data_IF_029605822268
#
_entry.id   IF_029605822268
#
_cell.length_a   1.000
_cell.length_b   1.000
_cell.length_c   1.000
_cell.angle_alpha   90.00
_cell.angle_beta   90.00
_cell.angle_gamma   90.00
#
_symmetry.space_group_name_H-M   'P 1'
#
loop_
_entity.id
_entity.type
_entity.pdbx_description
1 polymer ?
#
# COMPACT_ATOMS: atom_id res chain seq x y z
N UNK A 1 -10.16 18.54 -0.04
CA UNK A 1 -11.01 17.18 1.14
C UNK A 1 -9.23 16.69 1.27
N UNK A 2 -9.37 17.05 2.80
CA UNK A 2 -8.32 16.39 3.53
C UNK A 2 -8.34 14.80 3.55
N UNK A 3 -7.97 13.85 3.10
CA UNK A 3 -8.17 12.60 3.53
C UNK A 3 -7.49 12.25 4.38
N UNK A 4 -7.81 10.85 5.24
CA UNK A 4 -7.43 10.69 6.58
C UNK A 4 -6.08 9.99 6.27
N UNK A 5 -4.81 10.18 7.09
CA UNK A 5 -3.33 8.95 6.23
C UNK A 5 -3.95 7.79 5.92
N UNK A 6 -5.12 6.98 6.83
CA UNK A 6 -5.36 5.34 6.94
C UNK A 6 -6.38 5.42 5.55
N UNK A 7 -7.05 6.44 4.69
CA UNK A 7 -7.94 6.36 4.01
C UNK A 7 -6.82 7.09 2.48
N UNK A 8 -5.88 7.43 2.82
CA UNK A 8 -4.67 7.77 1.95
C UNK A 8 -3.78 6.73 1.49
N UNK A 9 -3.38 5.98 2.50
CA UNK A 9 -2.49 4.40 2.18
C UNK A 9 -3.30 3.42 1.71
N UNK A 10 -5.38 3.34 1.92
CA UNK A 10 -5.71 2.65 1.40
C UNK A 10 -5.97 2.97 -0.22
N UNK A 11 -6.51 3.77 -0.31
CA UNK A 11 -6.54 4.26 -1.65
C UNK A 11 -5.33 4.09 -2.39
N UNK A 12 -3.73 3.96 -1.92
CA UNK A 12 -2.47 3.72 -2.85
C UNK A 12 -2.76 2.56 -2.90
N UNK A 13 -2.92 1.79 -2.14
CA UNK A 13 -2.92 0.88 -1.92
C UNK A 13 -4.05 -0.23 -3.13
N UNK A 14 -5.01 -0.01 -3.25
CA UNK A 14 -6.31 -0.41 -3.75
C UNK A 14 -6.95 0.02 -5.10
N UNK A 15 -6.89 1.54 -5.25
CA UNK A 15 -7.34 2.12 -6.40
C UNK A 15 -6.53 2.09 -7.80
N UNK A 16 -7.38 2.50 -8.45
CA UNK A 16 -6.28 2.66 -9.92
C UNK A 16 -6.41 4.08 -9.84
N UNK A 17 -5.41 5.07 -10.27
CA UNK A 17 -5.30 6.43 -11.01
C UNK A 17 -5.65 6.08 -11.84
N UNK A 18 -6.10 7.23 -12.64
CA UNK A 18 -6.55 7.45 -14.10
C UNK A 18 -5.44 8.08 -14.93
N UNK A 19 -3.97 8.10 -14.15
CA UNK A 19 -3.02 9.08 -15.51
C UNK A 19 -1.60 8.95 -15.20
N UNK A 20 -1.04 7.59 -14.45
CA UNK A 20 0.21 7.61 -14.64
C UNK A 20 0.53 6.16 -15.60
N UNK A 21 1.46 6.79 -16.71
CA UNK A 21 2.11 5.65 -17.78
C UNK A 21 2.62 5.16 -17.29
N UNK A 22 1.74 3.58 -17.81
CA UNK A 22 2.49 2.48 -19.18
C UNK A 22 3.34 1.38 -17.65
N UNK A 23 3.62 1.68 -16.37
CA UNK A 23 4.13 0.84 -15.48
C UNK A 23 4.11 1.11 -14.06
N UNK A 24 2.67 1.29 -13.74
CA UNK A 24 2.10 0.94 -12.38
C UNK A 24 1.49 -0.12 -11.90
N UNK A 25 2.09 -0.79 -10.60
CA UNK A 25 1.96 -1.54 -10.24
C UNK A 25 0.57 -1.42 -10.25
N UNK A 26 -0.06 -3.02 -10.35
CA UNK A 26 -1.60 -3.33 -10.05
C UNK A 26 -2.16 -3.14 -8.83
N UNK A 27 -2.91 -2.52 -8.48
CA UNK A 27 -3.93 -2.07 -7.17
C UNK A 27 -3.93 -3.89 -6.45
N UNK A 28 -3.77 -4.05 -5.15
CA UNK A 28 -4.39 -4.62 -4.64
C UNK A 28 -5.57 -5.62 -4.83
N UNK A 29 -6.03 -6.73 -5.31
CA UNK A 29 -7.35 -7.50 -5.08
C UNK A 29 -7.59 -7.51 -3.89
N UNK A 30 -9.36 -7.50 -3.48
CA UNK A 30 -9.82 -7.47 -2.35
C UNK A 30 -9.22 -8.77 -1.40
N UNK A 31 -8.69 -9.87 -2.07
CA UNK A 31 -8.12 -11.16 -1.08
C UNK A 31 -6.79 -10.42 -1.07
N UNK A 32 -5.81 -10.12 -1.81
CA UNK A 32 -4.35 -9.47 -1.48
C UNK A 32 -4.42 -8.50 0.10
N UNK A 33 -5.63 -7.43 -0.41
CA UNK A 33 -5.67 -6.41 0.70
C UNK A 33 -6.21 -7.14 2.28
N UNK A 34 -7.05 -8.62 2.10
CA UNK A 34 -7.55 -9.05 3.07
C UNK A 34 -6.31 -9.80 3.81
N UNK A 35 -5.53 -10.35 3.06
CA UNK A 35 -4.14 -10.89 3.75
C UNK A 35 -3.13 -9.96 4.38
N UNK A 36 -3.27 -8.79 3.80
CA UNK A 36 -2.31 -7.65 4.10
C UNK A 36 -2.62 -6.85 5.16
N UNK A 37 -4.18 -6.84 5.14
CA UNK A 37 -4.79 -5.92 6.74
C UNK A 37 -4.67 -6.56 7.87
N UNK A 38 -5.09 -8.25 7.25
CA UNK A 38 -4.53 -9.11 8.50
C UNK A 38 -3.05 -8.97 9.06
N UNK A 39 -2.06 -8.62 8.02
CA UNK A 39 -0.93 -9.00 8.87
C UNK A 39 -0.41 -7.73 9.29
N UNK A 40 -1.16 -6.77 8.93
CA UNK A 40 -1.07 -5.10 9.51
C UNK A 40 -1.33 -5.47 10.61
N UNK A 41 -2.30 -5.59 11.27
CA UNK A 41 -3.12 -5.76 12.53
C UNK A 41 -2.45 -6.78 13.40
N UNK A 42 -1.92 -7.86 12.83
CA UNK A 42 -0.91 -8.98 13.35
C UNK A 42 0.11 -8.53 13.90
N UNK A 43 1.41 -7.75 13.56
CA UNK A 43 1.95 -6.58 13.51
C UNK A 43 1.70 -5.13 14.37
N UNK A 44 0.90 -5.09 14.42
CA UNK A 44 0.25 -4.35 15.54
C UNK A 44 0.67 -2.36 14.79
N UNK A 45 0.50 -2.79 13.01
CA UNK A 45 0.03 -1.73 12.81
C UNK A 45 -1.08 -1.21 12.01
N UNK A 46 -1.01 -0.13 11.40
CA UNK A 46 -2.28 0.68 10.64
C UNK A 46 -1.96 0.67 8.90
N UNK A 47 -2.67 1.41 8.10
CA UNK A 47 -2.16 1.84 6.98
C UNK A 47 -1.49 2.93 6.68
N UNK A 48 -1.78 4.05 8.02
CA UNK A 48 -1.10 4.79 7.69
C UNK A 48 0.48 4.61 8.64
N UNK A 49 0.76 3.83 9.15
CA UNK A 49 1.83 3.90 9.69
C UNK A 49 2.96 3.19 8.43
N UNK A 50 2.46 3.05 7.02
CA UNK A 50 3.36 2.86 6.17
C UNK A 50 3.23 3.98 5.02
N UNK A 51 2.61 5.28 5.50
CA UNK A 51 2.79 6.59 4.96
C UNK A 51 4.34 7.50 5.41
N UNK A 52 5.47 6.59 5.54
CA UNK A 52 6.24 7.06 5.85
C UNK A 52 7.72 7.14 4.90
N UNK A 53 8.47 7.68 4.87
CA UNK A 53 9.83 8.49 3.74
C UNK A 53 10.31 6.56 3.58
N UNK A 54 10.55 5.99 4.30
CA UNK A 54 10.61 4.53 4.27
C UNK A 54 10.07 3.24 4.84
N UNK A 55 8.96 2.54 4.16
CA UNK A 55 8.24 1.61 5.17
C UNK A 55 9.10 0.23 4.53
N UNK A 56 10.10 0.30 4.75
CA UNK A 56 10.64 -1.16 3.82
C UNK A 56 11.24 -1.73 4.93
N UNK A 57 11.83 -1.34 6.52
CA UNK A 57 11.46 -1.96 8.11
C UNK A 57 10.59 -2.23 8.35
N UNK A 58 9.49 -1.45 8.16
CA UNK A 58 8.30 -2.08 8.82
C UNK A 58 7.63 -3.25 7.83
N UNK A 59 7.71 -3.65 6.53
CA UNK A 59 7.87 -4.27 5.60
C UNK A 59 8.47 -6.09 6.12
N UNK A 60 9.59 -5.72 6.50
CA UNK A 60 10.68 -6.91 6.70
C UNK A 60 9.71 -8.02 7.02
N UNK A 61 9.13 -8.07 7.58
CA UNK A 61 8.13 -9.75 8.34
C UNK A 61 7.11 -10.13 7.05
N UNK A 62 6.42 -9.01 6.25
CA UNK A 62 5.67 -9.51 5.35
C UNK A 62 6.50 -10.77 4.19
N UNK A 63 5.68 -11.72 4.33
CA UNK A 63 5.91 -12.73 3.33
C UNK A 63 4.22 -13.49 3.01
N UNK A 64 4.49 -13.26 1.54
CA UNK A 64 3.68 -13.93 0.84
C UNK A 64 4.17 -14.34 -0.69
N UNK A 65 3.14 -14.98 -1.53
CA UNK A 65 3.55 -15.73 -1.92
C UNK A 65 2.70 -15.19 -3.70
N UNK A 66 1.93 -13.93 -3.13
CA UNK A 66 1.49 -13.47 -4.83
C UNK A 66 1.46 -12.17 -4.70
N UNK A 67 1.65 -11.78 -3.34
CA UNK A 67 2.20 -10.08 -3.22
C UNK A 67 3.08 -10.08 -2.51
N UNK A 68 4.05 -9.20 -3.58
CA UNK A 68 5.50 -8.92 -3.16
C UNK A 68 5.75 -7.48 -2.13
N UNK A 69 7.23 -7.14 -1.49
CA UNK A 69 6.98 -6.43 -1.13
C UNK A 69 6.97 -4.82 -1.94
N UNK A 70 7.89 -5.07 -2.84
CA UNK A 70 8.03 -4.22 -4.22
C UNK A 70 6.71 -3.53 -4.43
N UNK A 71 6.19 -4.28 -4.70
CA UNK A 71 4.69 -3.91 -5.38
C UNK A 71 3.89 -3.57 -4.25
N UNK A 72 4.47 -3.44 -2.92
CA UNK A 72 3.51 -2.68 -2.19
C UNK A 72 4.21 -1.36 -1.88
N UNK A 73 5.89 -1.12 -2.05
CA UNK A 73 6.85 0.39 -2.03
C UNK A 73 6.08 0.80 -3.27
N UNK A 74 5.81 0.08 -4.73
CA UNK A 74 5.16 0.67 -6.12
C UNK A 74 3.93 1.30 -5.58
N UNK A 75 2.87 0.75 -5.22
CA UNK A 75 1.90 1.32 -4.80
C UNK A 75 1.97 2.35 -3.74
N UNK A 76 2.71 2.39 -2.58
CA UNK A 76 2.76 3.41 -1.67
C UNK A 76 3.23 4.62 -2.62
N UNK A 77 4.75 4.28 -3.36
CA UNK A 77 5.22 5.70 -3.76
C UNK A 77 3.93 6.15 -5.13
N UNK A 78 2.73 6.12 -5.37
CA UNK A 78 2.40 6.90 -6.42
C UNK A 78 1.39 7.94 -5.55
N UNK A 79 1.49 8.49 -4.04
CA UNK A 79 1.23 9.68 -3.41
C UNK A 79 1.17 10.81 -4.27
N UNK A 80 2.62 10.67 -5.08
CA UNK A 80 2.38 12.00 -6.30
C UNK A 80 1.28 12.35 -7.10
N UNK A 81 0.43 11.03 -7.39
CA UNK A 81 -0.54 11.22 -8.10
C UNK A 81 -1.85 11.78 -7.10
N UNK A 82 -1.67 11.73 -5.78
CA UNK A 82 -2.52 12.30 -4.59
C UNK A 82 -2.66 13.35 -4.72
N UNK A 83 -1.31 14.42 -5.31
CA UNK A 83 -0.84 15.53 -4.03
C UNK A 83 -1.84 16.74 -5.39
#
# INVERSE_FOLDING_TARGET
MNLSPAAQAILLLTCHFSKALSEDARPLTNTEWGRFALWLKEESLTPADLLVPDPRPLLSRWHDGRLTEGRILQLLGRGHSLA
#
